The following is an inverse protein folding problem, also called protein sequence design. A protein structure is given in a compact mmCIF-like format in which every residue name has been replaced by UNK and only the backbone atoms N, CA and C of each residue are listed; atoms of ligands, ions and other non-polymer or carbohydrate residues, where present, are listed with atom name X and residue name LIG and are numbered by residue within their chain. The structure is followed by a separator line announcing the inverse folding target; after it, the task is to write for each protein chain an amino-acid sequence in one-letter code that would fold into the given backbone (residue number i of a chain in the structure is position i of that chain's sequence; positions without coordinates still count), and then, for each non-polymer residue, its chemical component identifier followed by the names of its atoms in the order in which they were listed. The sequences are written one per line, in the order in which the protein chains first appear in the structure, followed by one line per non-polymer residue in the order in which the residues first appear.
data_IF_817256187019
#
_entry.id   IF_817256187019
#
_cell.length_a   1.000
_cell.length_b   1.000
_cell.length_c   1.000
_cell.angle_alpha   90.00
_cell.angle_beta   90.00
_cell.angle_gamma   90.00
#
_symmetry.space_group_name_H-M   'P 1'
#
loop_
_entity.id
_entity.type
_entity.pdbx_description
1 polymer ?
#
# COMPACT_ATOMS: atom_id res chain seq x y z
N UNK A 1 -6.69 16.27 6.06
CA UNK A 1 -6.22 15.25 6.58
C UNK A 1 -4.89 15.07 5.68
N UNK A 2 -3.86 14.87 5.55
CA UNK A 2 -2.83 14.33 5.30
C UNK A 2 -2.27 12.77 5.76
N UNK A 3 -2.58 11.78 5.12
CA UNK A 3 -1.09 10.66 5.69
C UNK A 3 0.21 10.86 5.26
N UNK A 4 0.63 10.96 6.78
CA UNK A 4 2.54 11.20 6.15
C UNK A 4 2.84 9.63 5.85
N UNK A 5 3.98 10.12 5.48
CA UNK A 5 4.58 8.83 4.90
C UNK A 5 5.17 7.65 5.03
N UNK A 6 4.65 6.45 5.43
CA UNK A 6 4.41 5.19 5.80
C UNK A 6 5.87 4.84 5.41
N UNK A 7 5.92 3.21 6.84
CA UNK A 7 6.87 2.81 6.89
C UNK A 7 6.92 1.16 6.07
N UNK A 8 7.93 0.76 5.45
CA UNK A 8 7.33 -0.43 4.95
C UNK A 8 7.68 -1.74 6.09
N UNK A 9 6.81 -2.73 6.45
CA UNK A 9 6.81 -3.49 7.49
C UNK A 9 7.50 -4.73 6.89
N UNK A 10 6.42 -5.53 6.29
CA UNK A 10 6.83 -6.60 5.67
C UNK A 10 6.33 -7.04 4.57
N UNK A 11 6.67 -7.91 3.53
CA UNK A 11 5.86 -8.72 2.61
C UNK A 11 5.34 -10.34 2.92
N UNK A 12 4.06 -10.26 2.87
CA UNK A 12 3.33 -11.37 3.24
C UNK A 12 3.49 -12.13 1.73
N UNK A 13 3.98 -13.01 1.64
CA UNK A 13 4.41 -13.91 0.54
C UNK A 13 3.02 -14.83 0.00
N UNK A 14 2.39 -15.54 1.31
CA UNK A 14 1.55 -16.37 1.57
C UNK A 14 -0.05 -15.75 1.15
N UNK A 15 0.06 -13.76 0.87
CA UNK A 15 -1.15 -13.67 0.77
C UNK A 15 -0.71 -12.28 -0.73
N UNK A 16 0.28 -12.62 -1.06
CA UNK A 16 1.01 -11.77 -2.17
C UNK A 16 0.59 -10.25 -1.80
N UNK A 17 0.88 -9.95 -0.14
CA UNK A 17 0.76 -8.34 0.14
C UNK A 17 2.09 -7.96 0.91
N UNK A 18 2.21 -6.59 0.56
CA UNK A 18 3.49 -5.81 1.23
C UNK A 18 2.12 -4.64 2.50
N UNK A 19 2.95 -5.02 3.21
CA UNK A 19 2.34 -4.26 4.55
C UNK A 19 2.71 -3.18 4.71
N UNK A 20 2.73 -2.33 5.00
CA UNK A 20 3.14 -0.67 5.28
C UNK A 20 2.18 -0.14 6.46
N UNK A 21 2.78 0.56 7.34
CA UNK A 21 1.87 1.91 8.14
C UNK A 21 1.78 2.91 7.12
N UNK A 22 0.76 3.84 7.53
CA UNK A 22 1.00 5.19 7.43
C UNK A 22 0.44 5.89 8.55
N UNK A 23 0.77 7.71 9.31
CA UNK A 23 0.49 7.94 9.89
C UNK A 23 -0.32 9.47 9.92
N UNK A 24 -1.22 9.26 10.79
CA UNK A 24 -2.00 10.44 11.06
C UNK A 24 -2.27 10.91 12.03
N UNK A 25 -1.01 12.11 11.38
CA UNK A 25 -0.53 12.68 13.03
C UNK A 25 -0.06 11.77 14.04
N UNK A 26 -0.69 12.00 15.19
CA UNK A 26 0.01 10.64 16.20
C UNK A 26 -0.97 9.27 15.91
N UNK A 27 -1.64 9.20 15.13
CA UNK A 27 -2.32 7.95 14.65
C UNK A 27 -1.72 6.90 13.46
N UNK A 28 -1.44 6.21 14.01
CA UNK A 28 -0.58 4.57 12.86
C UNK A 28 -1.47 4.28 12.43
N UNK A 29 -2.11 4.19 10.90
CA UNK A 29 -2.80 3.42 9.84
C UNK A 29 -2.14 2.63 9.08
N UNK A 30 -2.66 1.18 9.72
CA UNK A 30 -2.08 0.17 9.11
C UNK A 30 -2.61 -0.16 7.65
N UNK A 31 -1.44 -0.37 6.71
CA UNK A 31 -2.23 -0.76 5.31
C UNK A 31 -1.35 -1.57 4.70
N UNK A 32 -2.03 -1.87 3.89
CA UNK A 32 -1.64 -3.25 3.19
C UNK A 32 -1.66 -2.90 1.55
N UNK A 33 -1.02 -3.59 0.35
CA UNK A 33 -1.05 -3.26 -0.75
C UNK A 33 -0.37 -4.55 -1.47
N UNK A 34 -1.39 -5.01 -2.68
CA UNK A 34 -1.16 -6.02 -3.31
C UNK A 34 0.41 -5.96 -4.24
N UNK A 35 1.03 -7.06 -3.69
CA UNK A 35 2.22 -7.35 -4.87
C UNK A 35 1.63 -7.27 -6.46
N UNK A 36 0.56 -7.43 -6.86
CA UNK A 36 -0.09 -7.60 -8.33
C UNK A 36 -0.32 -6.06 -8.25
N UNK A 37 -0.72 -5.24 -7.60
CA UNK A 37 -1.30 -3.81 -7.58
C UNK A 37 0.20 -2.93 -8.03
N UNK A 38 0.76 -3.37 -7.07
CA UNK A 38 2.71 -2.94 -7.17
C UNK A 38 3.09 -3.30 -8.86
N UNK A 39 3.21 -4.15 -9.12
CA UNK A 39 2.95 -4.69 -10.50
C UNK A 39 2.82 -3.97 -11.88
N UNK A 40 1.25 -3.56 -11.24
CA UNK A 40 0.25 -3.05 -12.46
C UNK A 40 0.82 -1.80 -12.62
N UNK A 41 1.05 -0.90 -11.40
CA UNK A 41 1.82 0.31 -11.46
C UNK A 41 3.50 0.59 -12.18
N UNK A 42 3.85 -0.10 -12.06
CA UNK A 42 5.68 -0.29 -12.97
C UNK A 42 4.86 -1.34 -14.32
N UNK A 43 3.50 -1.25 -15.11
CA UNK A 43 3.69 -1.78 -16.21
C UNK A 43 4.21 -3.23 -16.04
N UNK A 44 3.59 -4.02 -15.23
CA UNK A 44 3.68 -5.40 -15.07
C UNK A 44 5.06 -6.19 -14.99
N UNK A 45 5.98 -5.40 -14.55
CA UNK A 45 7.58 -5.65 -13.42
C UNK A 45 6.73 -6.55 -12.45
N UNK A 46 7.51 -7.92 -13.05
CA UNK A 46 7.47 -8.84 -11.87
C UNK A 46 8.77 -8.88 -11.20
N UNK A 47 8.70 -7.87 -10.34
CA UNK A 47 9.77 -7.78 -8.85
C UNK A 47 9.69 -9.00 -8.13
N UNK A 48 10.97 -9.63 -7.93
CA UNK A 48 11.56 -10.67 -7.11
C UNK A 48 11.06 -10.05 -5.87
N UNK A 49 10.81 -11.08 -4.73
CA UNK A 49 10.26 -10.60 -3.56
C UNK A 49 11.68 -9.97 -2.64
N UNK A 50 12.69 -10.14 -3.00
CA UNK A 50 13.87 -9.26 -2.65
C UNK A 50 13.68 -7.55 -3.02
N UNK A 51 13.18 -7.41 -3.93
CA UNK A 51 13.46 -5.94 -4.75
C UNK A 51 12.01 -5.35 -4.42
N UNK A 52 10.87 -5.99 -3.52
CA UNK A 52 9.47 -5.39 -3.44
C UNK A 52 10.05 -4.14 -2.47
N UNK A 53 10.39 -4.19 -1.33
CA UNK A 53 10.57 -2.59 -0.58
C UNK A 53 11.74 -1.88 -1.44
N UNK A 54 12.22 -2.29 -2.60
CA UNK A 54 12.77 -1.33 -3.26
C UNK A 54 11.43 -0.67 -4.04
N UNK A 55 10.82 -1.61 -4.56
CA UNK A 55 9.44 -0.98 -5.78
C UNK A 55 8.90 -0.63 -5.13
N UNK A 56 8.60 -0.82 -3.71
CA UNK A 56 7.69 0.51 -2.78
C UNK A 56 8.07 1.81 -2.39
N UNK A 57 9.28 1.73 -2.21
CA UNK A 57 10.50 3.19 -1.83
C UNK A 57 9.90 4.35 -3.90
N UNK A 58 10.22 3.19 -4.54
CA UNK A 58 9.60 3.55 -6.05
C UNK A 58 8.64 4.39 -6.38
N UNK A 59 7.44 3.49 -5.78
CA UNK A 59 5.82 3.64 -5.82
C UNK A 59 5.32 4.31 -4.99
N UNK A 60 5.99 4.86 -3.76
CA UNK A 60 5.72 5.30 -2.66
C UNK A 60 5.20 6.53 -2.74
N UNK A 61 4.74 7.33 -3.30
CA UNK A 61 4.00 8.37 -4.05
C UNK A 61 2.90 8.09 -4.28
N UNK A 62 2.63 7.32 -5.13
CA UNK A 62 1.47 6.66 -5.96
C UNK A 62 0.53 5.77 -4.91
N UNK A 63 1.23 4.90 -3.99
CA UNK A 63 0.71 4.29 -3.10
C UNK A 63 -0.06 5.11 -1.97
N UNK A 64 0.73 5.99 -1.44
CA UNK A 64 0.51 7.00 -0.43
C UNK A 64 -0.93 7.66 -0.59
N UNK A 65 -1.10 8.32 -1.78
CA UNK A 65 -1.87 9.17 -2.72
C UNK A 65 -3.20 8.07 -2.97
N UNK A 66 -2.96 6.92 -2.86
CA UNK A 66 -4.12 6.12 -3.17
C UNK A 66 -4.61 5.88 -2.02
N UNK A 67 -3.69 5.21 -1.17
CA UNK A 67 -4.22 5.14 0.92
C UNK A 67 -4.92 5.88 1.35
N UNK A 68 -4.17 7.37 0.92
CA UNK A 68 -4.88 9.02 1.56
C UNK A 68 -6.13 8.98 0.92
N UNK A 69 -6.78 8.76 -0.40
CA UNK A 69 -7.58 8.53 -1.27
C UNK A 69 -8.82 7.84 -0.42
N UNK A 70 -8.16 6.63 -0.84
CA UNK A 70 -9.18 5.79 0.59
C UNK A 70 -9.73 5.53 2.05
N UNK A 71 -8.58 6.07 2.70
CA UNK A 71 -8.97 6.90 4.10
C UNK A 71 -9.74 7.83 4.11
N UNK A 72 -9.74 8.78 3.39
CA UNK A 72 -10.71 10.40 3.11
C UNK A 72 -12.18 9.36 2.80
N UNK A 73 -12.29 8.53 2.36
CA UNK A 73 -13.85 7.72 1.58
C UNK A 73 -14.28 6.49 3.08
N UNK A 74 -13.46 7.13 4.13
CA UNK A 74 -13.51 5.96 5.49
C UNK A 74 -13.60 4.43 4.67
N UNK A 75 -13.13 3.97 3.67
CA UNK A 75 -13.06 2.76 3.09
C UNK A 75 -11.72 1.45 3.69
N UNK A 76 -12.14 1.82 4.95
CA UNK A 76 -11.05 0.42 5.69
C UNK A 76 -11.60 -0.96 5.36
N UNK A 77 -10.49 -1.79 5.22
CA UNK A 77 -11.05 -3.30 5.03
C UNK A 77 -10.41 -4.35 5.90
N UNK A 78 -10.55 -5.33 6.15
CA UNK A 78 -9.71 -6.34 7.05
C UNK A 78 -10.68 -6.40 8.59
N UNK A 79 -9.61 -7.31 9.49
CA UNK A 79 -10.29 -7.72 10.75
C UNK A 79 -8.32 -7.70 11.47
N UNK A 80 -7.62 -6.36 12.08
CA UNK A 80 -8.04 -5.37 12.33
C UNK A 80 -8.64 -4.49 10.99
N UNK A 81 -9.38 -3.11 11.41
CA UNK A 81 -9.45 -2.09 10.17
C UNK A 81 -8.36 -1.67 9.60
N UNK A 82 -8.12 -1.60 8.41
CA UNK A 82 -6.79 -1.12 7.96
C UNK A 82 -7.40 -1.08 6.35
N UNK A 83 -6.40 0.11 5.85
CA UNK A 83 -6.51 0.22 4.28
C UNK A 83 -5.65 -0.80 3.30
N UNK A 84 -6.83 -1.53 2.44
CA UNK A 84 -5.93 -2.18 1.81
C UNK A 84 -5.87 -1.55 0.05
N UNK A 85 -5.12 -2.11 -1.03
CA UNK A 85 -4.69 -1.08 -1.96
C UNK A 85 -4.90 -2.11 -3.08
N UNK A 86 -5.61 -2.55 -3.60
CA UNK A 86 -4.99 -3.46 -4.87
C UNK A 86 -5.51 -2.85 -6.17
N UNK A 87 -5.28 -3.41 -7.30
CA UNK A 87 -4.72 -3.15 -8.66
C UNK A 87 -5.87 -1.70 -8.93
N UNK A 88 -7.16 -2.50 -8.94
CA UNK A 88 -8.34 -2.44 -9.04
C UNK A 88 -8.55 -0.68 -8.47
N UNK A 89 -7.86 -0.21 -7.80
CA UNK A 89 -7.87 0.82 -7.08
C UNK A 89 -6.74 1.99 -7.29
N UNK A 90 -5.75 1.55 -8.57
CA UNK A 90 -5.71 2.59 -9.22
C UNK A 90 -5.82 2.76 -10.69
N UNK A 91 -7.15 2.05 -11.09
CA UNK A 91 -7.75 2.32 -12.27
C UNK A 91 -8.41 3.29 -12.40
N UNK A 92 -8.26 4.51 -13.67
CA UNK A 92 -9.16 5.22 -13.70
C UNK A 92 -10.80 5.01 -13.81
#
# INVERSE_FOLDING_TARGET
MTLTSGRFIDHEYDRMIVRFSMHDGAREIPCAISTSAMDDLEHGAHVKPEQREAQFARLRDRIEACAESKYRATEFEGTPPGIVLRGIDFRP
#
